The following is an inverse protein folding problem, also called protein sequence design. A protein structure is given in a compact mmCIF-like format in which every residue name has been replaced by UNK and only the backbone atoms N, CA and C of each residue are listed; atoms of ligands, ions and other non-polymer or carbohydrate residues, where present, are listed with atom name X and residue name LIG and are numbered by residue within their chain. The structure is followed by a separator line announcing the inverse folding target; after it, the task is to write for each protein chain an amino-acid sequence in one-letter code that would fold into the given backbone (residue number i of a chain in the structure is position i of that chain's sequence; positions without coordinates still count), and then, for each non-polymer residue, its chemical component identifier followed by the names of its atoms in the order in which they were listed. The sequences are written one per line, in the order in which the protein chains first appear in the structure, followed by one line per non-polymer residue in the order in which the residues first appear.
data_IF_554492134555
#
_entry.id   IF_554492134555
#
_cell.length_a   1.000
_cell.length_b   1.000
_cell.length_c   1.000
_cell.angle_alpha   90.00
_cell.angle_beta   90.00
_cell.angle_gamma   90.00
#
_symmetry.space_group_name_H-M   'P 1'
#
loop_
_entity.id
_entity.type
_entity.pdbx_description
1 polymer ?
#
# COMPACT_ATOMS: atom_id res chain seq x y z
N UNK A 1 18.81 -10.01 -15.36
CA UNK A 1 17.80 -9.59 -14.28
C UNK A 1 17.15 -9.87 -15.22
N UNK A 2 15.02 -10.14 -14.55
CA UNK A 2 14.00 -11.51 -15.20
C UNK A 2 13.66 -10.53 -16.12
N UNK A 3 13.24 -9.40 -15.62
CA UNK A 3 12.37 -8.17 -15.90
C UNK A 3 13.28 -7.22 -17.30
N UNK A 4 14.31 -7.25 -17.39
CA UNK A 4 15.57 -6.47 -18.21
C UNK A 4 14.91 -6.09 -19.88
N UNK A 5 14.36 -7.14 -20.59
CA UNK A 5 14.04 -6.88 -21.68
C UNK A 5 12.84 -5.62 -21.84
N UNK A 6 11.93 -6.44 -21.09
CA UNK A 6 10.61 -5.88 -21.01
C UNK A 6 10.85 -3.80 -20.42
N UNK A 7 11.43 -3.63 -19.58
CA UNK A 7 11.89 -2.66 -18.95
C UNK A 7 12.99 -1.45 -19.38
N UNK A 8 13.55 -1.94 -20.59
CA UNK A 8 14.61 -1.53 -21.44
C UNK A 8 13.97 0.13 -21.66
N UNK A 9 12.70 0.24 -22.34
CA UNK A 9 12.18 1.86 -22.83
C UNK A 9 12.16 2.40 -21.90
N UNK A 10 11.61 1.75 -20.34
CA UNK A 10 11.06 2.48 -19.46
C UNK A 10 11.98 3.02 -18.48
N UNK A 11 13.32 1.93 -18.23
CA UNK A 11 14.62 2.62 -17.79
C UNK A 11 14.87 4.34 -18.55
N UNK A 12 14.37 4.25 -20.13
CA UNK A 12 15.25 5.28 -21.08
C UNK A 12 14.16 6.60 -20.93
N UNK A 13 12.89 6.10 -20.82
CA UNK A 13 12.17 7.06 -20.38
C UNK A 13 12.10 7.78 -18.91
N UNK A 14 12.29 6.85 -18.04
CA UNK A 14 12.73 7.58 -16.30
C UNK A 14 13.51 8.57 -16.73
N UNK A 15 14.34 8.74 -17.83
CA UNK A 15 15.49 9.50 -17.82
C UNK A 15 14.96 11.17 -18.36
N UNK A 16 13.90 11.03 -18.57
CA UNK A 16 12.90 12.68 -19.42
C UNK A 16 12.61 13.05 -17.82
N UNK A 17 12.59 14.57 -18.18
CA UNK A 17 11.26 15.82 -17.72
C UNK A 17 10.05 15.22 -17.07
N UNK A 18 9.18 15.68 -16.25
CA UNK A 18 8.08 15.32 -15.95
C UNK A 18 7.83 14.27 -14.87
N UNK A 19 6.59 14.59 -14.55
CA UNK A 19 5.85 14.15 -13.29
C UNK A 19 5.45 12.43 -13.41
N UNK A 20 6.07 11.87 -12.53
CA UNK A 20 5.62 10.46 -12.37
C UNK A 20 4.35 10.36 -11.83
N UNK A 21 3.35 9.65 -11.90
CA UNK A 21 2.48 8.91 -11.12
C UNK A 21 2.34 6.99 -11.07
N UNK A 22 2.31 6.84 -9.88
CA UNK A 22 2.01 5.31 -9.39
C UNK A 22 0.45 5.27 -8.90
N UNK A 23 -0.41 4.35 -9.67
CA UNK A 23 -1.34 4.37 -9.99
C UNK A 23 -1.97 2.88 -9.14
N UNK A 24 -2.62 2.72 -8.11
CA UNK A 24 -2.97 1.34 -7.48
C UNK A 24 -4.62 1.15 -7.42
N UNK A 25 -5.29 0.12 -7.90
CA UNK A 25 -6.31 -0.04 -7.96
C UNK A 25 -7.45 0.06 -6.80
N UNK A 26 -9.30 0.30 -6.60
CA UNK A 26 -9.40 -0.06 -5.89
C UNK A 26 -9.75 -1.08 -4.98
N UNK A 27 -9.85 -1.23 -3.74
CA UNK A 27 -9.82 -2.55 -3.00
C UNK A 27 -8.34 -3.09 -2.91
N UNK A 28 -7.04 -2.26 -3.41
CA UNK A 28 -5.99 -2.83 -3.26
C UNK A 28 -5.68 -3.79 -2.41
N UNK A 29 -4.91 -4.73 -2.29
CA UNK A 29 -4.70 -6.05 -1.19
C UNK A 29 -3.11 -5.20 -0.30
N UNK A 30 -3.01 -5.85 0.80
CA UNK A 30 -1.49 -5.46 1.63
C UNK A 30 -0.47 -5.33 0.16
N UNK A 31 -0.48 -6.13 -0.59
CA UNK A 31 0.88 -6.09 -1.00
C UNK A 31 1.17 -6.10 -2.36
N UNK A 32 -0.82 -5.28 -3.20
CA UNK A 32 -0.43 -5.01 -4.34
C UNK A 32 -0.41 -3.26 -3.46
N UNK A 33 -0.51 -2.49 -2.14
CA UNK A 33 -0.35 -1.21 -1.84
C UNK A 33 1.24 -1.23 -1.70
N UNK A 34 1.83 -2.06 -0.79
CA UNK A 34 2.85 -2.39 -0.49
C UNK A 34 4.22 -1.92 -1.90
N UNK A 35 3.70 -3.08 -3.19
CA UNK A 35 4.42 -3.25 -4.15
C UNK A 35 4.41 -1.83 -4.83
N UNK A 36 3.00 -1.31 -4.64
CA UNK A 36 3.00 0.41 -5.28
C UNK A 36 3.79 1.68 -4.82
N UNK A 37 4.04 1.37 -3.56
CA UNK A 37 4.76 2.68 -2.07
C UNK A 37 6.23 1.67 -2.27
N UNK A 38 6.37 0.57 -2.62
CA UNK A 38 8.01 0.06 -3.04
C UNK A 38 8.31 0.92 -4.23
N UNK A 39 7.50 0.63 -5.07
CA UNK A 39 7.89 1.74 -6.58
C UNK A 39 8.07 2.97 -6.38
N UNK A 40 7.15 3.68 -5.69
CA UNK A 40 6.97 4.99 -5.15
C UNK A 40 8.33 5.58 -4.41
N UNK A 41 8.43 5.00 -3.29
CA UNK A 41 9.58 5.74 -2.87
C UNK A 41 11.03 5.15 -3.42
N UNK A 42 11.24 4.08 -4.50
CA UNK A 42 12.28 3.99 -5.36
C UNK A 42 12.80 5.02 -6.53
N UNK A 43 11.55 5.39 -6.69
CA UNK A 43 11.81 6.68 -7.80
C UNK A 43 11.60 8.27 -7.38
N UNK A 44 11.04 8.05 -5.94
CA UNK A 44 11.31 9.83 -4.69
C UNK A 44 12.69 9.70 -4.17
N UNK A 45 13.52 8.48 -3.67
CA UNK A 45 14.71 8.13 -3.67
C UNK A 45 15.57 8.79 -4.62
N UNK A 46 15.41 8.33 -5.77
CA UNK A 46 15.85 8.71 -6.84
C UNK A 46 16.05 10.33 -7.70
N UNK A 47 15.03 11.03 -6.90
CA UNK A 47 15.23 12.30 -7.01
C UNK A 47 13.65 12.49 -8.32
N UNK A 48 13.23 11.72 -8.72
CA UNK A 48 11.94 12.05 -9.45
C UNK A 48 10.82 12.67 -8.74
N UNK A 49 9.92 13.85 -9.86
CA UNK A 49 8.73 13.63 -9.36
C UNK A 49 7.94 13.07 -9.15
N UNK A 50 7.24 12.34 -8.00
CA UNK A 50 6.45 10.82 -7.72
C UNK A 50 5.43 11.32 -7.33
N UNK A 51 4.04 10.90 -7.22
CA UNK A 51 2.98 11.02 -7.09
C UNK A 51 2.36 9.60 -6.89
N UNK A 52 1.69 9.30 -5.52
CA UNK A 52 1.15 8.12 -5.49
C UNK A 52 -0.67 7.86 -5.08
N UNK A 53 -1.31 7.37 -6.14
CA UNK A 53 -2.76 7.74 -6.07
C UNK A 53 -3.05 6.55 -5.93
N UNK A 54 -4.93 5.99 -5.13
CA UNK A 54 -5.86 4.77 -4.95
C UNK A 54 -7.01 5.53 -5.15
N UNK A 55 -7.89 4.99 -5.45
CA UNK A 55 -9.62 5.11 -5.42
C UNK A 55 -9.48 5.24 -3.84
N UNK A 56 -8.84 4.23 -3.06
CA UNK A 56 -9.47 3.97 -1.64
C UNK A 56 -8.68 5.00 -0.60
N UNK A 57 -9.68 5.47 0.73
CA UNK A 57 -9.02 5.79 1.56
C UNK A 57 -8.12 4.51 2.44
N UNK A 58 -7.30 4.98 2.77
CA UNK A 58 -6.10 3.52 3.09
C UNK A 58 -6.33 3.36 4.74
N UNK A 59 -6.61 2.18 4.87
CA UNK A 59 -7.31 1.33 6.35
C UNK A 59 -5.90 1.59 7.30
N UNK A 60 -6.71 1.43 8.83
CA UNK A 60 -5.28 1.23 9.93
C UNK A 60 -4.38 0.08 9.59
N UNK A 61 -5.05 -0.93 8.91
CA UNK A 61 -4.04 -2.24 9.40
C UNK A 61 -3.03 -2.18 8.03
N UNK A 62 -3.07 -1.23 6.92
CA UNK A 62 -1.70 -0.57 6.08
C UNK A 62 -1.26 0.25 6.53
N UNK A 63 -1.37 1.06 7.50
CA UNK A 63 -0.86 2.30 8.31
C UNK A 63 0.37 2.46 8.81
N UNK A 64 1.05 0.87 8.68
CA UNK A 64 2.54 0.42 9.24
C UNK A 64 2.98 0.69 8.03
N UNK A 65 2.66 0.55 6.61
CA UNK A 65 3.58 0.79 5.66
C UNK A 65 4.36 1.97 5.31
N UNK A 66 5.97 2.18 4.67
CA UNK A 66 6.29 3.14 4.40
C UNK A 66 5.92 4.24 3.19
N UNK A 67 5.63 5.22 3.29
CA UNK A 67 4.68 6.11 2.36
C UNK A 67 3.49 5.93 2.25
N UNK A 68 2.70 5.25 3.18
CA UNK A 68 1.39 5.17 2.98
C UNK A 68 0.69 6.27 3.27
N UNK A 69 0.95 7.73 4.41
CA UNK A 69 0.19 8.57 4.53
C UNK A 69 0.66 9.61 3.09
N UNK A 70 1.29 9.17 1.98
CA UNK A 70 1.53 10.11 0.36
C UNK A 70 0.44 9.41 -0.20
N UNK A 71 -0.23 8.58 -0.15
CA UNK A 71 -1.12 8.35 -1.01
C UNK A 71 -2.18 9.29 -1.28
N UNK A 72 -2.69 9.85 -2.54
CA UNK A 72 -3.70 10.66 -2.65
C UNK A 72 -4.83 9.76 -3.19
N UNK A 73 -6.44 9.99 -2.43
CA UNK A 73 -7.62 9.70 -3.68
C UNK A 73 -8.16 10.49 -4.62
N UNK A 74 -7.47 11.65 -4.96
CA UNK A 74 -7.13 12.38 -6.35
C UNK A 74 -6.33 12.69 -6.63
N UNK A 75 -6.01 11.94 -8.04
CA UNK A 75 -5.17 12.00 -8.74
C UNK A 75 -5.04 13.65 -9.18
N UNK A 76 -3.08 13.81 -9.16
CA UNK A 76 -2.52 15.02 -9.28
C UNK A 76 -2.98 15.46 -10.73
N UNK A 77 -4.41 15.99 -10.77
CA UNK A 77 -3.82 17.58 -11.74
C UNK A 77 -3.12 18.57 -11.34
N UNK A 78 -2.56 18.33 -12.29
CA UNK A 78 -2.01 20.37 -12.12
C UNK A 78 -3.02 21.14 -12.12
N UNK A 79 -3.75 21.00 -10.72
CA UNK A 79 -4.60 22.19 -10.15
C UNK A 79 -4.27 23.75 -10.32
N UNK A 80 -2.87 23.56 -10.60
CA UNK A 80 -2.20 24.74 -11.09
C UNK A 80 -2.40 24.64 -12.60
N UNK A 81 -3.04 25.77 -13.44
CA UNK A 81 -3.38 26.02 -14.62
C UNK A 81 -4.33 26.63 -15.47
N UNK A 82 -4.32 26.89 -16.74
CA UNK A 82 -4.84 28.17 -17.13
C UNK A 82 -5.76 27.29 -18.03
N UNK A 83 -7.14 27.78 -17.49
CA UNK A 83 -8.26 27.18 -18.42
C UNK A 83 -8.47 27.92 -20.24
N UNK A 84 -7.69 27.36 -21.00
CA UNK A 84 -7.44 28.04 -22.04
C UNK A 84 -8.99 28.15 -23.35
N UNK A 85 -9.37 28.64 -24.05
CA UNK A 85 -10.12 29.12 -24.76
C UNK A 85 -9.43 29.72 -25.97
N UNK A 86 -9.09 28.55 -27.02
CA UNK A 86 -8.75 28.98 -27.92
C UNK A 86 -9.68 29.41 -28.79
N UNK A 87 -9.49 30.57 -30.06
CA UNK A 87 -10.29 31.50 -31.18
C UNK A 87 -9.94 30.63 -32.59
N UNK A 88 -9.90 30.48 -33.26
CA UNK A 88 -8.95 29.62 -34.68
C UNK A 88 -9.18 30.49 -35.46
N UNK A 89 -8.33 31.05 -36.20
CA UNK A 89 -8.55 32.42 -37.99
C UNK A 89 -8.88 33.51 -37.55
N UNK A 90 -8.40 34.10 -35.97
CA UNK A 90 -9.00 35.34 -35.34
C UNK A 90 -7.64 36.42 -35.67
N UNK A 91 -6.35 35.58 -35.80
CA UNK A 91 -4.62 36.05 -35.82
C UNK A 91 -4.58 36.03 -37.26
N UNK A 92 -3.92 37.16 -37.55
CA UNK A 92 -3.10 37.70 -38.60
C UNK A 92 -1.51 37.61 -38.61
N UNK A 93 -0.68 37.39 -39.44
CA UNK A 93 0.48 37.55 -39.25
C UNK A 93 1.13 38.98 -40.10
N UNK A 94 1.72 39.73 -39.10
CA UNK A 94 2.04 40.73 -39.70
C UNK A 94 3.37 41.24 -39.51
N UNK A 95 4.57 40.85 -40.18
CA UNK A 95 6.10 41.37 -40.34
C UNK A 95 6.70 40.06 -39.95
N UNK A 96 5.85 38.36 -39.57
CA UNK A 96 6.22 37.52 -38.97
C UNK A 96 5.83 37.53 -37.59
N UNK A 97 4.75 38.67 -37.10
CA UNK A 97 4.48 38.62 -35.73
C UNK A 97 2.67 38.61 -35.90
N UNK A 98 2.14 37.51 -34.41
CA UNK A 98 1.11 36.98 -34.92
C UNK A 98 -0.19 38.46 -34.21
N UNK A 99 -0.91 38.93 -34.07
CA UNK A 99 -1.46 40.30 -34.18
C UNK A 99 -3.01 39.18 -34.54
N UNK A 100 -4.11 40.21 -33.42
CA UNK A 100 -5.38 39.94 -33.54
C UNK A 100 -5.69 41.74 -33.88
N UNK A 101 -5.42 42.11 -35.30
CA UNK A 101 -5.99 43.39 -35.54
C UNK A 101 -7.68 43.91 -35.61
N UNK A 102 -8.36 43.05 -35.18
CA UNK A 102 -9.92 42.59 -35.20
C UNK A 102 -10.66 43.66 -33.97
N UNK A 103 -9.55 42.97 -32.80
CA UNK A 103 -10.00 43.08 -31.57
C UNK A 103 -9.46 44.36 -31.13
N UNK A 104 -10.16 45.19 -30.25
CA UNK A 104 -9.54 46.85 -29.53
C UNK A 104 -9.40 45.95 -27.99
N UNK A 105 -10.37 45.19 -27.41
CA UNK A 105 -10.48 44.85 -26.10
C UNK A 105 -11.24 43.75 -25.95
N UNK A 106 -11.20 42.60 -24.84
CA UNK A 106 -11.09 41.91 -24.05
C UNK A 106 -12.02 41.73 -22.57
N UNK A 107 -13.08 42.28 -22.47
CA UNK A 107 -13.81 42.49 -20.78
C UNK A 107 -14.84 40.72 -20.69
N UNK A 108 -15.27 40.61 -19.59
CA UNK A 108 -15.82 39.25 -19.06
C UNK A 108 -17.01 40.22 -17.83
N UNK A 109 -18.03 39.25 -17.91
CA UNK A 109 -19.00 39.47 -16.66
C UNK A 109 -19.73 38.50 -16.50
N UNK A 110 -20.28 38.06 -15.40
CA UNK A 110 -20.92 37.06 -15.00
C UNK A 110 -22.02 37.19 -15.80
N UNK A 111 -23.02 36.67 -16.16
CA UNK A 111 -24.82 36.74 -16.47
C UNK A 111 -25.30 35.45 -16.33
N UNK A 112 -25.85 35.24 -15.13
CA UNK A 112 -26.87 34.40 -13.90
C UNK A 112 -25.23 33.09 -13.75
N UNK A 113 -25.84 32.50 -14.25
CA UNK A 113 -25.00 30.63 -14.27
C UNK A 113 -23.72 30.82 -15.12
N UNK A 114 -23.64 31.60 -16.18
CA UNK A 114 -23.05 31.99 -17.06
C UNK A 114 -21.96 32.84 -16.86
N UNK A 115 -20.40 33.03 -17.64
CA UNK A 115 -19.58 33.48 -17.97
C UNK A 115 -19.59 34.01 -19.27
N UNK A 116 -19.95 35.57 -20.13
CA UNK A 116 -19.57 36.26 -21.29
C UNK A 116 -18.66 36.76 -21.06
N UNK A 117 -18.02 36.43 -22.48
CA UNK A 117 -16.44 36.86 -22.52
C UNK A 117 -17.11 37.99 -23.94
N UNK A 118 -17.08 39.12 -23.65
CA UNK A 118 -17.02 39.95 -24.49
C UNK A 118 -15.77 40.98 -25.03
N UNK A 119 -16.23 40.73 -26.53
CA UNK A 119 -15.05 41.05 -27.51
C UNK A 119 -16.06 41.97 -28.12
N UNK A 120 -14.62 43.27 -27.63
CA UNK A 120 -14.88 44.88 -28.34
C UNK A 120 -14.06 45.18 -30.06
N UNK A 121 -14.90 44.75 -31.10
CA UNK A 121 -14.30 44.66 -32.39
C UNK A 121 -13.45 46.20 -32.77
N UNK A 122 -12.68 46.50 -33.45
CA UNK A 122 -12.45 47.44 -33.49
C UNK A 122 -13.26 47.92 -35.22
N UNK A 123 -14.04 49.18 -35.16
CA UNK A 123 -14.43 49.72 -35.99
C UNK A 123 -14.12 49.25 -37.77
N UNK A 124 -15.35 48.74 -38.28
CA UNK A 124 -15.08 48.38 -39.65
C UNK A 124 -14.50 46.92 -40.24
N UNK A 125 -13.88 46.10 -38.56
CA UNK A 125 -13.02 44.75 -39.24
C UNK A 125 -14.66 43.53 -38.21
N UNK A 126 -13.95 42.41 -38.84
CA UNK A 126 -14.60 41.29 -38.07
C UNK A 126 -14.08 40.48 -37.67
N UNK A 127 -14.76 39.89 -36.18
CA UNK A 127 -14.39 39.31 -34.81
C UNK A 127 -15.07 37.83 -35.17
N UNK A 128 -14.86 36.91 -36.21
CA UNK A 128 -15.70 35.31 -36.32
C UNK A 128 -14.34 34.48 -36.60
N UNK A 129 -14.46 33.62 -35.24
CA UNK A 129 -13.77 32.61 -34.91
C UNK A 129 -14.27 31.57 -35.88
N UNK A 130 -13.03 30.85 -36.61
CA UNK A 130 -13.59 29.29 -37.63
C UNK A 130 -14.38 28.39 -36.49
N UNK A 131 -13.36 27.98 -34.89
CA UNK A 131 -13.50 27.05 -34.16
C UNK A 131 -13.12 27.91 -32.99
N UNK A 132 -13.88 27.61 -31.69
CA UNK A 132 -13.32 27.54 -30.56
C UNK A 132 -13.03 26.30 -29.73
N UNK A 133 -12.20 26.09 -29.49
CA UNK A 133 -11.01 25.14 -28.81
C UNK A 133 -11.20 25.13 -27.32
N UNK A 134 -11.19 24.44 -26.17
CA UNK A 134 -11.08 24.66 -24.70
C UNK A 134 -9.97 23.32 -24.39
N UNK A 135 -9.13 23.62 -23.79
CA UNK A 135 -8.01 22.93 -23.28
C UNK A 135 -7.53 23.62 -22.30
N UNK A 136 -7.01 23.06 -21.00
CA UNK A 136 -6.57 22.82 -19.82
C UNK A 136 -4.96 23.11 -20.15
N UNK A 137 -3.97 24.03 -19.50
CA UNK A 137 -2.87 23.95 -19.21
C UNK A 137 -2.72 23.90 -17.47
N UNK A 138 -1.79 22.77 -17.67
CA UNK A 138 -1.64 22.61 -16.61
C UNK A 138 -0.41 22.82 -15.97
N UNK A 139 0.02 23.32 -14.79
CA UNK A 139 1.21 24.29 -14.41
C UNK A 139 1.72 23.29 -13.10
N UNK A 140 1.17 21.81 -13.24
CA UNK A 140 1.92 20.60 -12.67
C UNK A 140 2.38 20.24 -13.94
N UNK A 141 4.03 20.09 -13.75
CA UNK A 141 4.39 19.46 -14.99
C UNK A 141 3.74 17.97 -15.80
N UNK A 142 4.07 18.06 -16.97
CA UNK A 142 3.27 17.04 -17.59
C UNK A 142 3.59 15.51 -17.07
N UNK A 143 2.92 14.98 -16.91
CA UNK A 143 3.13 13.57 -16.61
C UNK A 143 3.49 12.79 -17.46
N UNK A 144 4.67 12.58 -17.63
CA UNK A 144 5.43 12.19 -18.39
C UNK A 144 5.53 10.53 -18.31
N UNK A 145 5.01 9.67 -16.99
CA UNK A 145 4.79 8.15 -16.76
C UNK A 145 3.63 8.09 -16.16
N UNK A 146 2.78 6.67 -16.24
CA UNK A 146 2.12 6.50 -15.14
C UNK A 146 2.18 4.74 -15.15
N UNK A 147 2.67 4.36 -13.59
CA UNK A 147 3.11 3.72 -13.49
C UNK A 147 1.84 2.40 -12.93
N UNK A 148 1.29 1.15 -13.36
CA UNK A 148 -0.53 1.13 -13.23
C UNK A 148 0.07 0.00 -12.03
N UNK A 149 -0.14 -0.57 -10.61
CA UNK A 149 0.40 -1.61 -10.26
C UNK A 149 -0.63 -2.19 -9.85
N UNK A 150 -0.80 -3.25 -9.84
CA UNK A 150 -1.73 -4.67 -9.63
C UNK A 150 -3.05 -3.94 -10.62
N UNK A 151 -3.46 -3.59 -10.64
CA UNK A 151 -4.85 -3.22 -11.46
C UNK A 151 -4.84 -4.35 -12.72
N UNK A 152 -6.00 -5.56 -13.30
CA UNK A 152 -6.17 -6.16 -14.05
C UNK A 152 -7.02 -5.38 -15.50
N UNK A 153 -7.27 -4.32 -15.12
CA UNK A 153 -7.80 -3.36 -15.80
C UNK A 153 -7.70 -1.58 -15.60
N UNK A 154 -7.68 -0.71 -17.09
CA UNK A 154 -7.91 0.30 -16.47
C UNK A 154 -9.09 1.14 -15.43
N UNK A 155 -10.15 0.31 -15.70
CA UNK A 155 -10.99 0.44 -15.12
C UNK A 155 -11.26 0.24 -13.41
N UNK A 156 -10.60 -0.50 -13.25
CA UNK A 156 -10.30 -1.20 -11.57
C UNK A 156 -9.53 0.46 -10.58
N UNK A 157 -9.22 1.24 -11.94
CA UNK A 157 -8.67 2.52 -11.08
C UNK A 157 -9.75 3.93 -10.96
N UNK A 158 -10.89 3.02 -10.96
CA UNK A 158 -12.46 3.87 -10.88
C UNK A 158 -12.14 5.59 -11.31
N UNK A 159 -12.34 6.55 -10.32
CA UNK A 159 -12.51 7.52 -10.15
C UNK A 159 -11.19 8.23 -10.81
N UNK A 160 -10.04 7.87 -10.46
CA UNK A 160 -8.78 7.76 -10.71
C UNK A 160 -8.38 8.01 -12.25
N UNK A 161 -9.21 6.79 -12.98
CA UNK A 161 -9.23 7.04 -14.43
C UNK A 161 -10.21 7.37 -15.06
N UNK A 162 -11.23 7.42 -14.53
CA UNK A 162 -12.65 7.99 -15.48
C UNK A 162 -12.60 9.12 -15.71
N UNK A 163 -11.91 10.40 -14.17
CA UNK A 163 -12.01 11.90 -14.46
C UNK A 163 -10.95 11.90 -15.14
N UNK A 164 -9.97 11.04 -15.53
CA UNK A 164 -8.50 11.63 -15.97
C UNK A 164 -8.32 10.96 -17.36
N UNK A 165 -9.20 10.55 -17.99
CA UNK A 165 -8.95 9.40 -19.77
C UNK A 165 -8.29 10.02 -19.80
N UNK A 166 -7.93 11.22 -20.27
CA UNK A 166 -7.26 12.30 -21.32
C UNK A 166 -5.74 11.84 -20.99
N UNK A 167 -5.14 11.85 -19.74
CA UNK A 167 -4.16 11.67 -19.08
C UNK A 167 -3.56 10.19 -19.30
N UNK A 168 -4.26 8.96 -18.84
CA UNK A 168 -3.86 7.95 -19.32
C UNK A 168 -3.47 7.97 -20.88
N UNK A 169 -4.63 8.15 -21.88
CA UNK A 169 -4.43 7.92 -23.10
C UNK A 169 -3.11 8.98 -23.79
N UNK A 170 -2.05 9.89 -23.17
CA UNK A 170 -1.64 10.65 -24.01
C UNK A 170 -0.31 10.23 -22.88
N UNK A 171 -0.37 9.98 -21.68
CA UNK A 171 1.04 9.13 -21.21
C UNK A 171 1.63 8.04 -21.98
N UNK A 172 2.86 8.34 -21.17
CA UNK A 172 3.57 6.65 -21.39
C UNK A 172 2.98 5.83 -19.95
N UNK A 173 2.21 4.55 -20.05
CA UNK A 173 1.43 3.57 -19.48
C UNK A 173 2.74 2.72 -19.04
N UNK A 174 3.14 2.16 -17.77
CA UNK A 174 3.84 0.69 -17.31
C UNK A 174 2.36 0.25 -16.80
N UNK A 175 2.64 -1.22 -17.18
CA UNK A 175 1.38 -1.91 -16.64
C UNK A 175 2.19 -3.11 -15.98
N UNK A 176 2.08 -3.15 -14.55
CA UNK A 176 2.39 -4.73 -13.53
C UNK A 176 1.59 -5.13 -13.02
N UNK A 177 1.58 -6.10 -12.96
CA UNK A 177 0.46 -7.51 -12.37
C UNK A 177 0.59 -8.46 -12.50
N UNK A 178 -0.02 -9.51 -11.83
CA UNK A 178 0.05 -11.03 -12.07
C UNK A 178 -1.37 -11.47 -12.22
N UNK A 179 -2.12 -11.08 -12.27
CA UNK A 179 -3.39 -11.30 -12.83
C UNK A 179 -3.69 -11.84 -13.84
N UNK A 180 -4.00 -13.33 -14.44
CA UNK A 180 -3.93 -13.90 -15.50
C UNK A 180 -5.32 -13.16 -16.29
N UNK A 181 -5.78 -12.39 -15.83
CA UNK A 181 -7.03 -11.98 -16.32
C UNK A 181 -6.61 -10.43 -17.17
N UNK A 182 -5.06 -9.75 -16.96
CA UNK A 182 -5.15 -8.54 -16.77
C UNK A 182 -5.08 -8.17 -18.32
N UNK A 183 -5.60 -7.00 -18.65
CA UNK A 183 -5.84 -6.57 -20.34
C UNK A 183 -4.74 -6.38 -21.31
N UNK A 184 -3.38 -6.38 -20.29
CA UNK A 184 -2.63 -5.51 -21.37
C UNK A 184 -2.42 -4.29 -21.41
N UNK A 185 -2.71 -3.59 -20.96
CA UNK A 185 -3.31 -2.14 -21.66
C UNK A 185 -2.32 -0.95 -21.24
N UNK A 186 -0.83 -1.32 -21.12
CA UNK A 186 0.18 -0.43 -20.68
C UNK A 186 0.49 -0.55 -22.16
N UNK A 187 1.72 0.43 -22.85
CA UNK A 187 2.50 0.62 -23.60
C UNK A 187 4.08 -0.08 -23.55
N UNK A 188 3.95 -0.49 -21.98
CA UNK A 188 4.84 -1.51 -21.53
C UNK A 188 4.12 -2.13 -20.47
N UNK A 189 3.86 -3.78 -20.83
CA UNK A 189 3.27 -4.76 -19.55
C UNK A 189 4.14 -5.65 -19.04
N UNK A 190 4.39 -5.47 -17.93
CA UNK A 190 5.12 -6.29 -16.84
C UNK A 190 4.18 -7.51 -16.38
N UNK A 191 4.22 -8.34 -16.94
CA UNK A 191 2.96 -9.08 -16.52
C UNK A 191 3.50 -11.18 -16.55
N UNK A 192 3.61 -11.31 -14.65
CA UNK A 192 4.06 -12.90 -14.52
C UNK A 192 3.10 -13.11 -13.52
N UNK A 193 2.36 -13.84 -14.40
CA UNK A 193 1.48 -15.00 -13.57
C UNK A 193 1.70 -16.23 -12.90
N UNK A 194 3.08 -16.12 -12.77
CA UNK A 194 3.87 -17.33 -12.48
C UNK A 194 4.32 -17.08 -10.97
N UNK A 195 4.94 -15.63 -10.82
CA UNK A 195 5.14 -14.77 -9.55
C UNK A 195 4.40 -15.66 -8.48
N UNK A 196 4.32 -15.43 -6.98
CA UNK A 196 3.60 -15.45 -6.00
C UNK A 196 2.56 -14.37 -5.06
N UNK A 197 3.65 -13.10 -5.15
CA UNK A 197 2.89 -12.44 -4.97
C UNK A 197 3.43 -10.60 -6.36
N UNK A 198 3.03 -9.61 -5.94
CA UNK A 198 3.24 -8.44 -6.88
C UNK A 198 4.47 -7.97 -6.33
N UNK A 199 5.08 -7.87 -5.24
CA UNK A 199 6.07 -6.87 -3.79
C UNK A 199 7.50 -8.41 -4.95
N UNK A 200 7.38 -9.82 -5.12
CA UNK A 200 8.24 -10.41 -5.44
C UNK A 200 8.67 -9.68 -6.52
N UNK A 201 7.78 -9.35 -7.55
CA UNK A 201 8.09 -8.78 -8.75
C UNK A 201 8.77 -7.02 -9.06
N UNK A 202 8.27 -6.55 -8.21
CA UNK A 202 8.99 -4.98 -7.76
C UNK A 202 10.19 -5.35 -7.11
N UNK A 203 10.49 -6.04 -6.67
CA UNK A 203 12.17 -6.09 -5.86
C UNK A 203 12.88 -6.87 -7.09
N UNK A 204 12.37 -7.28 -8.31
CA UNK A 204 13.45 -7.41 -9.36
C UNK A 204 12.99 -6.18 -10.48
N UNK A 205 12.01 -5.91 -10.26
CA UNK A 205 12.04 -4.69 -11.32
C UNK A 205 12.77 -3.26 -11.01
N UNK A 206 12.96 -3.27 -9.84
CA UNK A 206 13.67 -1.62 -8.91
C UNK A 206 15.39 -2.05 -9.68
N UNK A 207 15.88 -2.96 -9.53
CA UNK A 207 17.34 -2.84 -10.17
C UNK A 207 17.12 -2.56 -11.63
N UNK A 208 16.20 -3.44 -12.49
CA UNK A 208 16.17 -3.25 -14.00
C UNK A 208 15.95 -1.85 -14.39
N UNK A 209 15.29 -0.55 -13.45
CA UNK A 209 15.30 0.58 -13.43
C UNK A 209 15.93 1.30 -12.55
N UNK A 210 17.33 0.30 -12.71
CA UNK A 210 18.73 1.72 -11.79
C UNK A 210 18.11 1.90 -10.84
N UNK A 211 16.92 1.71 -9.99
CA UNK A 211 16.40 2.45 -9.21
C UNK A 211 16.96 1.14 -7.57
N UNK A 212 17.98 2.24 -6.65
CA UNK A 212 17.95 1.44 -5.22
C UNK A 212 16.74 1.00 -3.88
N UNK A 213 17.30 0.44 -3.67
CA UNK A 213 16.47 -0.45 -2.57
C UNK A 213 17.27 -0.51 -1.16
N UNK A 214 16.45 0.57 -0.22
CA UNK A 214 16.64 1.17 1.24
C UNK A 214 15.81 0.24 1.91
N UNK A 215 15.87 0.30 3.19
CA UNK A 215 15.46 -0.51 4.37
C UNK A 215 13.92 -0.43 4.40
N UNK A 216 13.45 0.62 4.10
CA UNK A 216 11.68 1.26 4.11
C UNK A 216 11.52 0.91 3.00
N UNK A 217 12.03 0.50 1.65
CA UNK A 217 11.80 -0.11 0.30
C UNK A 217 11.51 -1.93 0.88
N UNK A 218 12.36 -1.98 1.39
CA UNK A 218 12.30 -3.73 1.83
C UNK A 218 11.72 -4.48 2.80
N UNK A 219 11.35 -3.01 3.92
CA UNK A 219 10.31 -3.67 4.61
C UNK A 219 8.96 -3.51 4.27
N UNK A 220 8.88 -2.63 2.91
CA UNK A 220 7.39 -2.68 2.61
C UNK A 220 7.15 -4.31 1.54
N UNK A 221 8.43 -4.70 0.27
CA UNK A 221 8.19 -5.63 0.23
C UNK A 221 8.04 -6.62 0.66
N UNK A 222 8.82 -6.75 2.39
CA UNK A 222 8.68 -8.03 3.22
C UNK A 222 6.69 -8.21 3.45
N UNK A 223 6.81 -6.94 4.15
CA UNK A 223 5.23 -6.48 4.48
C UNK A 223 4.43 -7.27 3.17
N UNK A 224 4.43 -6.80 1.83
CA UNK A 224 3.15 -7.16 1.06
C UNK A 224 3.37 -9.27 0.80
N UNK A 225 4.93 -9.59 1.02
CA UNK A 225 5.25 -11.13 0.45
C UNK A 225 4.44 -12.09 1.74
N UNK A 226 4.86 -11.55 3.21
CA UNK A 226 4.07 -11.94 3.83
C UNK A 226 2.54 -11.99 4.46
N UNK A 227 1.46 -11.21 3.54
CA UNK A 227 0.68 -10.85 3.87
C UNK A 227 -0.32 -11.88 3.17
N UNK A 228 0.36 -11.31 1.45
CA UNK A 228 -0.22 -12.30 0.44
C UNK A 228 0.11 -14.11 0.62
N UNK A 229 1.20 -14.16 1.01
CA UNK A 229 1.93 -16.06 1.02
C UNK A 229 1.25 -16.33 2.39
N UNK A 230 0.47 -15.57 3.26
CA UNK A 230 -0.06 -16.39 4.49
C UNK A 230 0.98 -16.57 5.78
N UNK A 231 2.50 -15.51 5.59
CA UNK A 231 3.50 -16.08 5.93
C UNK A 231 3.96 -16.76 6.02
N UNK A 232 4.48 -16.88 4.48
CA UNK A 232 5.18 -18.15 3.87
C UNK A 232 4.56 -20.02 3.15
N UNK A 233 3.31 -19.81 4.46
CA UNK A 233 2.98 -21.00 4.24
C UNK A 233 2.16 -21.49 2.99
N UNK A 234 1.29 -20.49 2.47
CA UNK A 234 0.05 -20.75 1.99
C UNK A 234 0.67 -20.97 -0.07
N UNK A 235 1.09 -20.29 -0.49
CA UNK A 235 1.86 -19.28 -1.73
C UNK A 235 3.29 -19.26 -1.84
N UNK A 236 4.26 -19.68 -2.09
CA UNK A 236 5.46 -19.29 -2.33
C UNK A 236 6.56 -20.47 -3.36
N UNK A 237 7.53 -19.38 -4.17
CA UNK A 237 8.42 -19.98 -4.98
C UNK A 237 9.63 -19.98 -4.16
N UNK A 238 10.92 -20.35 -5.59
CA UNK A 238 11.80 -19.99 -5.05
C UNK A 238 12.49 -18.58 -5.34
N UNK A 239 11.59 -18.18 -5.96
CA UNK A 239 11.65 -16.82 -6.32
C UNK A 239 11.50 -15.95 -4.81
N UNK A 240 10.07 -15.99 -4.58
CA UNK A 240 9.83 -15.53 -3.37
C UNK A 240 10.82 -15.81 -2.22
N UNK A 241 11.87 -17.05 -2.03
CA UNK A 241 12.83 -16.98 -1.03
C UNK A 241 13.81 -16.04 -1.26
N UNK A 242 14.22 -15.74 -2.69
CA UNK A 242 15.20 -15.19 -2.87
C UNK A 242 15.10 -13.49 -2.44
N UNK A 243 13.66 -13.10 -2.82
CA UNK A 243 13.11 -12.10 -2.76
C UNK A 243 13.16 -11.31 -1.47
N UNK A 244 12.65 -12.34 -0.40
CA UNK A 244 12.50 -12.01 0.77
C UNK A 244 14.33 -11.41 1.48
N UNK A 245 15.27 -12.70 1.05
CA UNK A 245 16.25 -12.87 0.88
C UNK A 245 17.25 -11.47 0.89
N UNK A 246 17.17 -10.90 -0.18
CA UNK A 246 17.23 -9.71 -1.24
C UNK A 246 16.60 -8.48 -0.15
N UNK A 247 15.24 -8.44 -0.10
CA UNK A 247 14.90 -7.32 1.12
C UNK A 247 15.59 -7.44 2.69
N UNK A 248 15.43 -8.50 3.32
CA UNK A 248 16.72 -8.82 4.39
C UNK A 248 17.80 -8.23 4.17
N UNK A 249 18.62 -8.36 3.30
CA UNK A 249 20.29 -8.28 2.77
C UNK A 249 19.97 -6.39 2.56
N UNK A 250 19.28 -5.82 2.17
CA UNK A 250 19.03 -4.01 2.11
C UNK A 250 18.09 -3.66 3.58
N UNK A 251 18.05 -4.41 4.47
CA UNK A 251 17.94 -4.05 5.98
C UNK A 251 16.59 -4.50 5.86
N UNK A 252 15.50 -4.54 5.15
CA UNK A 252 14.57 -4.84 5.48
C UNK A 252 13.70 -5.62 6.90
N UNK A 253 12.58 -4.86 7.63
CA UNK A 253 12.01 -5.56 8.82
C UNK A 253 10.69 -6.01 8.40
N UNK A 254 10.47 -7.12 8.93
CA UNK A 254 9.19 -7.43 8.70
C UNK A 254 8.52 -6.64 10.01
N UNK A 255 7.14 -5.93 9.44
CA UNK A 255 6.31 -5.27 9.76
C UNK A 255 4.93 -6.59 10.55
N UNK A 256 5.07 -6.54 11.56
CA UNK A 256 3.64 -7.21 11.97
C UNK A 256 2.48 -6.70 12.13
N UNK A 257 1.86 -6.82 10.83
CA UNK A 257 0.23 -6.72 10.89
C UNK A 257 -0.43 -7.16 12.03
N UNK A 258 -0.49 -6.78 12.99
CA UNK A 258 -1.16 -6.93 14.43
C UNK A 258 -2.42 -7.64 13.76
N UNK A 259 -2.76 -8.58 13.26
CA UNK A 259 -3.71 -9.62 13.07
C UNK A 259 -4.22 -9.52 14.78
N UNK A 260 -5.34 -8.39 15.09
CA UNK A 260 -6.53 -8.62 16.42
C UNK A 260 -6.63 -9.98 16.24
N UNK A 261 -6.01 -11.07 16.29
CA UNK A 261 -6.73 -12.55 16.93
C UNK A 261 -7.11 -11.97 17.75
N UNK A 262 -8.28 -11.54 18.19
CA UNK A 262 -8.82 -11.98 19.32
C UNK A 262 -8.81 -13.45 20.01
N UNK A 263 -8.20 -14.12 20.39
CA UNK A 263 -8.15 -15.21 21.36
C UNK A 263 -9.47 -14.54 22.30
N UNK A 264 -10.64 -15.21 21.77
CA UNK A 264 -11.63 -14.92 22.58
C UNK A 264 -11.28 -16.05 24.28
N UNK A 265 -10.68 -14.91 24.99
CA UNK A 265 -10.33 -15.70 25.83
C UNK A 265 -11.66 -15.63 26.65
N UNK A 266 -12.37 -16.66 26.74
CA UNK A 266 -13.81 -16.28 27.61
C UNK A 266 -13.10 -16.22 29.09
N UNK A 267 -14.06 -15.33 30.01
CA UNK A 267 -13.33 -15.61 31.58
C UNK A 267 -14.28 -16.95 31.99
N UNK A 268 -12.72 -17.33 32.44
CA UNK A 268 -13.49 -18.96 33.21
C UNK A 268 -14.60 -17.63 34.27
N UNK A 269 -15.68 -18.05 34.60
CA UNK A 269 -16.82 -17.39 35.74
C UNK A 269 -15.88 -18.33 37.03
N UNK A 270 -15.46 -17.95 37.94
CA UNK A 270 -15.30 -18.13 39.44
C UNK A 270 -16.40 -18.89 40.12
N UNK A 271 -16.35 -20.45 40.47
CA UNK A 271 -17.11 -20.71 41.61
C UNK A 271 -17.79 -19.95 42.51
N UNK A 272 -18.83 -19.06 42.73
CA UNK A 272 -19.34 -18.23 43.66
C UNK A 272 -19.06 -19.12 44.72
N UNK A 273 -18.47 -18.60 46.10
CA UNK A 273 -18.26 -18.76 47.18
C UNK A 273 -19.70 -18.51 47.96
N UNK A 274 -20.50 -20.03 49.04
CA UNK A 274 -21.46 -19.92 49.57
C UNK A 274 -21.93 -18.71 50.19
N UNK A 275 -22.76 -17.98 50.40
CA UNK A 275 -23.57 -17.04 51.83
C UNK A 275 -23.83 -18.18 52.53
N UNK A 276 -23.67 -17.76 53.59
CA UNK A 276 -24.20 -18.08 54.86
C UNK A 276 -25.67 -17.79 55.58
N UNK A 277 -26.25 -18.93 55.99
CA UNK A 277 -28.08 -18.35 55.93
C UNK A 277 -28.24 -17.97 57.29
N UNK A 278 -29.69 -16.63 57.05
CA UNK A 278 -29.74 -15.55 57.58
C UNK A 278 -31.41 -16.22 58.35
N UNK A 279 -31.73 -15.77 59.63
CA UNK A 279 -32.69 -16.10 60.31
C UNK A 279 -33.62 -16.06 60.29
N UNK A 280 -35.20 -16.34 60.42
CA UNK A 280 -36.09 -16.11 59.96
C UNK A 280 -37.00 -14.76 60.33
N UNK A 281 -37.64 -13.92 59.92
CA UNK A 281 -38.41 -12.92 60.28
C UNK A 281 -39.77 -13.43 59.60
N UNK A 282 -40.97 -13.75 60.80
CA UNK A 282 -42.72 -13.92 60.49
C UNK A 282 -42.85 -12.15 59.72
N UNK A 283 -44.28 -12.50 58.90
CA UNK A 283 -44.57 -11.38 58.68
C UNK A 283 -46.09 -11.76 59.10
N UNK A 284 -46.65 -10.66 59.50
CA UNK A 284 -48.25 -10.33 60.10
C UNK A 284 -49.07 -10.26 58.98
N UNK A 285 -50.35 -10.87 59.13
CA UNK A 285 -51.44 -10.82 58.01
C UNK A 285 -52.57 -9.78 58.39
N UNK A 286 -53.15 -9.13 57.88
CA UNK A 286 -54.67 -9.61 57.85
C UNK A 286 -55.13 -9.50 56.10
N UNK A 287 -56.63 -10.19 56.13
CA UNK A 287 -57.68 -10.36 55.20
C UNK A 287 -57.89 -9.02 54.45
N UNK A 288 -58.25 -9.36 52.90
CA UNK A 288 -59.59 -10.21 52.82
C UNK A 288 -59.58 -9.37 50.55
N UNK A 289 -60.21 -10.91 50.53
CA UNK A 289 -60.89 -10.76 49.09
C UNK A 289 -60.69 -11.04 47.77
N UNK A 290 -61.69 -12.19 46.89
CA UNK A 290 -62.16 -12.10 45.63
C UNK A 290 -60.78 -12.67 44.72
N UNK A 291 -61.09 -13.26 44.07
CA UNK A 291 -61.66 -14.13 42.53
C UNK A 291 -60.20 -14.50 41.87
N UNK A 292 -60.48 -15.61 41.47
CA UNK A 292 -59.82 -16.54 39.96
C UNK A 292 -58.74 -16.32 39.14
N UNK A 293 -57.74 -16.92 39.15
CA UNK A 293 -57.66 -18.86 38.76
C UNK A 293 -56.90 -18.86 37.03
N UNK A 294 -55.89 -19.51 37.35
CA UNK A 294 -55.65 -20.58 36.31
C UNK A 294 -54.45 -21.32 36.67
N UNK A 295 -54.51 -23.08 36.77
CA UNK A 295 -53.33 -23.66 37.42
C UNK A 295 -53.30 -24.89 36.00
N UNK A 296 -52.03 -24.28 35.85
CA UNK A 296 -50.91 -25.24 34.76
C UNK A 296 -50.78 -26.39 35.15
N UNK A 297 -51.07 -27.34 36.13
CA UNK A 297 -50.81 -28.79 36.71
C UNK A 297 -51.87 -29.91 35.68
N UNK A 298 -51.93 -29.03 34.54
CA UNK A 298 -52.90 -30.09 33.60
C UNK A 298 -52.03 -30.40 32.43
N UNK A 299 -50.69 -30.05 32.37
CA UNK A 299 -49.96 -29.93 30.56
C UNK A 299 -49.36 -31.23 30.79
N UNK A 300 -48.41 -31.81 31.72
CA UNK A 300 -47.68 -32.94 31.28
C UNK A 300 -47.49 -34.12 32.65
N UNK A 301 -47.81 -35.05 32.31
CA UNK A 301 -47.92 -36.56 32.70
C UNK A 301 -46.43 -37.69 33.19
N UNK A 302 -46.16 -37.60 34.10
CA UNK A 302 -45.55 -38.30 34.60
C UNK A 302 -45.40 -39.35 35.97
N UNK A 303 -45.91 -40.42 35.31
CA UNK A 303 -46.12 -41.94 36.58
C UNK A 303 -44.64 -42.36 36.81
N UNK A 304 -44.84 -42.37 38.01
CA UNK A 304 -43.98 -43.08 38.90
C UNK A 304 -43.67 -44.72 38.95
N UNK A 305 -42.18 -44.99 39.72
CA UNK A 305 -41.69 -46.50 40.30
C UNK A 305 -40.98 -47.16 39.39
N UNK A 306 -40.03 -48.17 40.21
CA UNK A 306 -39.04 -47.96 40.96
C UNK A 306 -37.90 -49.60 40.54
N UNK A 307 -36.61 -49.12 41.05
CA UNK A 307 -35.38 -50.81 42.08
C UNK A 307 -34.54 -50.13 40.88
N UNK A 308 -33.51 -50.24 41.70
CA UNK A 308 -31.92 -50.78 42.46
C UNK A 308 -31.13 -51.03 41.12
N UNK A 309 -29.93 -50.67 41.05
CA UNK A 309 -28.99 -51.26 41.31
C UNK A 309 -27.78 -51.15 41.30
N UNK A 310 -26.75 -51.49 41.93
CA UNK A 310 -25.09 -51.34 42.09
C UNK A 310 -24.35 -50.67 40.77
N UNK A 311 -23.67 -49.71 40.80
CA UNK A 311 -21.96 -49.96 40.64
C UNK A 311 -21.02 -48.70 41.28
N UNK A 312 -20.14 -49.26 41.81
CA UNK A 312 -19.25 -47.88 42.25
C UNK A 312 -17.71 -48.11 41.36
N UNK A 313 -17.04 -46.90 41.05
CA UNK A 313 -16.18 -47.22 40.47
C UNK A 313 -15.56 -45.65 40.58
N UNK A 314 -14.62 -45.65 41.40
CA UNK A 314 -13.15 -44.80 41.99
C UNK A 314 -12.04 -44.20 40.76
N UNK A 315 -12.35 -43.01 40.76
CA UNK A 315 -11.50 -42.19 40.16
C UNK A 315 -9.67 -42.28 40.35
N UNK A 316 -8.68 -42.80 39.38
CA UNK A 316 -7.53 -42.65 39.46
C UNK A 316 -6.84 -41.35 39.94
N UNK A 317 -5.81 -41.26 40.62
CA UNK A 317 -5.39 -39.86 40.78
C UNK A 317 -4.14 -39.19 39.72
N UNK A 318 -4.50 -37.88 39.33
CA UNK A 318 -3.54 -37.24 38.08
C UNK A 318 -2.55 -37.28 39.04
N UNK A 319 -1.03 -38.02 37.83
CA UNK A 319 0.17 -37.45 37.69
C UNK A 319 0.50 -36.55 37.32
N UNK A 320 0.86 -35.48 38.04
CA UNK A 320 1.77 -34.43 37.54
C UNK A 320 3.32 -34.86 36.69
N UNK A 321 3.42 -34.36 35.69
CA UNK A 321 4.56 -34.11 34.93
C UNK A 321 5.05 -32.91 34.67
N UNK A 322 6.26 -32.97 35.38
CA UNK A 322 6.88 -32.04 35.30
C UNK A 322 7.92 -32.34 34.48
N UNK A 323 8.20 -31.35 33.30
CA UNK A 323 9.40 -31.66 32.15
C UNK A 323 10.63 -31.32 32.67
N UNK A 324 11.91 -32.19 33.20
CA UNK A 324 13.09 -32.77 33.58
C UNK A 324 13.34 -32.57 31.95
N UNK A 325 14.21 -31.51 31.95
CA UNK A 325 15.23 -31.01 30.91
C UNK A 325 16.63 -32.28 30.73
N UNK A 326 16.81 -32.68 29.73
CA UNK A 326 18.03 -33.34 29.48
C UNK A 326 19.12 -32.82 29.81
N UNK A 327 19.92 -33.46 29.93
CA UNK A 327 21.53 -32.35 29.48
C UNK A 327 21.77 -32.62 28.21
N UNK A 328 22.18 -31.52 27.83
CA UNK A 328 22.22 -30.94 26.79
C UNK A 328 24.14 -31.40 26.45
N UNK A 329 24.19 -32.34 25.81
CA UNK A 329 25.76 -32.37 25.29
C UNK A 329 26.12 -31.27 24.84
N UNK A 330 27.31 -31.23 25.60
CA UNK A 330 28.39 -29.93 25.35
C UNK A 330 29.18 -30.27 23.72
N UNK A 331 28.69 -29.12 22.79
CA UNK A 331 29.86 -29.35 21.51
C UNK A 331 31.25 -29.36 21.94
N UNK A 332 32.05 -30.66 22.19
CA UNK A 332 33.43 -30.63 21.85
C UNK A 332 34.27 -29.81 20.73
N UNK A 333 35.05 -28.95 21.59
CA UNK A 333 35.39 -27.60 21.07
C UNK A 333 36.90 -28.96 20.11
N UNK A 334 36.59 -27.98 18.53
CA UNK A 334 37.19 -28.79 17.50
C UNK A 334 38.66 -28.57 17.66
N UNK A 335 39.80 -28.37 18.67
CA UNK A 335 40.58 -27.96 18.06
C UNK A 335 41.49 -28.39 17.06
N UNK A 336 41.51 -26.96 16.02
CA UNK A 336 42.57 -27.49 14.80
C UNK A 336 44.02 -27.35 15.21
N UNK A 337 44.69 -28.59 15.33
CA UNK A 337 46.18 -28.69 15.50
C UNK A 337 46.80 -28.40 14.25
N UNK A 338 47.63 -26.74 14.18
CA UNK A 338 48.73 -26.20 13.22
C UNK A 338 49.87 -27.52 13.00
N UNK A 339 50.32 -27.24 11.78
CA UNK A 339 51.64 -27.72 11.54
C UNK A 339 52.33 -26.51 10.81
N UNK A 340 53.09 -26.11 11.40
CA UNK A 340 54.62 -25.61 10.87
C UNK A 340 54.34 -23.72 10.79
N UNK A 341 55.73 -23.18 10.90
CA UNK A 341 55.88 -22.05 11.57
C UNK A 341 56.20 -20.64 10.85
N UNK A 342 55.89 -19.77 11.96
CA UNK A 342 57.10 -18.35 12.63
C UNK A 342 56.98 -17.60 10.89
N UNK A 343 56.18 -16.67 10.88
CA UNK A 343 56.56 -15.25 10.50
C UNK A 343 56.21 -14.32 11.17
N UNK A 344 57.28 -13.32 11.57
CA UNK A 344 56.78 -12.02 12.07
C UNK A 344 55.80 -11.30 11.93
N UNK A 345 55.87 -10.21 12.90
CA UNK A 345 54.87 -9.04 12.62
C UNK A 345 55.81 -7.93 12.32
N UNK A 346 54.88 -6.43 11.49
CA UNK A 346 55.33 -5.93 11.71
C UNK A 346 54.17 -4.42 12.40
N UNK A 347 54.63 -3.43 12.84
CA UNK A 347 54.35 -2.65 13.87
C UNK A 347 53.24 -1.50 13.08
N UNK A 348 52.01 -0.72 13.16
CA UNK A 348 51.00 -0.29 12.90
C UNK A 348 52.12 1.46 12.76
N UNK A 349 52.54 2.12 11.53
CA UNK A 349 53.07 3.78 11.76
C UNK A 349 52.38 4.27 10.80
N UNK A 350 50.75 5.17 11.13
CA UNK A 350 50.52 6.11 9.82
C UNK A 350 49.42 7.09 10.61
N UNK A 351 49.89 7.54 11.79
CA UNK A 351 49.33 8.79 12.35
C UNK A 351 50.36 9.82 11.86
N UNK A 352 50.42 10.19 10.90
CA UNK A 352 50.67 11.96 11.04
C UNK A 352 49.95 12.66 9.98
N UNK A 353 49.43 14.05 10.17
CA UNK A 353 48.75 14.45 9.21
C UNK A 353 49.39 15.62 8.16
N UNK A 354 49.28 15.63 6.91
CA UNK A 354 50.52 16.16 6.12
C UNK A 354 49.68 17.86 6.14
N UNK A 355 50.59 18.48 6.86
CA UNK A 355 50.39 20.03 6.65
C UNK A 355 50.70 20.83 5.11
N UNK A 356 49.62 21.02 4.46
CA UNK A 356 50.32 22.32 3.83
C UNK A 356 50.54 23.64 3.86
N UNK A 357 51.81 24.18 3.74
CA UNK A 357 51.92 25.46 3.53
C UNK A 357 52.89 25.44 1.96
N UNK A 358 52.24 26.86 1.41
CA UNK A 358 52.20 27.32 0.17
C UNK A 358 53.43 27.31 -0.48
N UNK A 359 53.43 27.69 -2.23
CA UNK A 359 54.66 28.37 -2.59
C UNK A 359 53.86 28.72 -4.00
N UNK A 360 54.14 29.89 -3.82
CA UNK A 360 54.20 31.33 -4.69
C UNK A 360 54.82 31.40 -6.17
N UNK A 361 54.26 31.34 -7.26
CA UNK A 361 55.10 31.43 -8.56
C UNK A 361 54.41 31.70 -9.31
N UNK A 362 54.26 32.37 -10.01
CA UNK A 362 55.05 33.52 -10.17
C UNK A 362 54.33 34.55 -11.74
#
# INVERSE_FOLDING_TARGET
MKYQSQLQNVASALSGQGSIVVALPTNASTDKIASGLSLYLALKNAGKHVVVVSPDNLTVSQSNLYGVGDVKNIFPLGGQGNFIISLEGVVENVNGNPVVSSLEKLDWMPNGNNLDLVFHITPGKKFEPINVREYRQENGGQVSMVFVVGASSLNDLEAIYQNNTQVFSNTYLVNIDRNPTNSNFGATNVLDTNAATLSEMVIQILPDLSLSIDADIASNILTGIYAETANLTAKGSADTFIAVGQAMQAGGKIQQVAESSQLHLQPQTEPAAQAAPSQPVMPNIPANDQASGFDLKQIFNIPNSPVQNNESFINPPVVSSQAQSSPEEKPVGEYATSKNPEVETPTPDWLVPKIFKGGNVG
#
